data_IF_177581768270
#
_entry.id   IF_177581768270
#
_cell.length_a   1.000
_cell.length_b   1.000
_cell.length_c   1.000
_cell.angle_alpha   90.00
_cell.angle_beta   90.00
_cell.angle_gamma   90.00
#
_symmetry.space_group_name_H-M   'P 1'
#
loop_
_entity.id
_entity.type
_entity.pdbx_description
1 polymer ?
2 non-polymer ?
3 non-polymer ?
4 non-polymer ?
5 water ?
#
# COMPACT_ATOMS: atom_id res chain seq x y z
N UNK A 1 -18.43 11.48 -13.55
CA UNK A 1 -17.28 12.07 -12.81
C UNK A 1 -17.05 11.22 -11.58
N UNK A 2 -17.82 10.15 -11.47
CA UNK A 2 -17.62 9.20 -10.40
C UNK A 2 -17.06 7.92 -11.01
N UNK A 3 -16.51 7.07 -10.18
CA UNK A 3 -15.87 5.85 -10.65
C UNK A 3 -16.35 4.67 -9.86
N UNK A 4 -17.66 4.43 -9.92
CA UNK A 4 -18.31 3.32 -9.22
C UNK A 4 -17.88 1.97 -9.73
N UNK A 5 -17.64 1.92 -11.03
CA UNK A 5 -17.31 0.72 -11.73
C UNK A 5 -15.88 0.32 -11.44
N UNK A 6 -14.97 1.26 -11.59
CA UNK A 6 -13.59 1.01 -11.23
C UNK A 6 -13.50 0.57 -9.75
N UNK A 7 -14.34 1.16 -8.90
CA UNK A 7 -14.31 0.82 -7.48
C UNK A 7 -14.94 -0.53 -7.16
N UNK A 8 -15.98 -0.93 -7.90
CA UNK A 8 -16.60 -2.22 -7.66
C UNK A 8 -15.70 -3.35 -8.12
N UNK A 9 -14.95 -3.11 -9.20
CA UNK A 9 -13.99 -4.09 -9.68
C UNK A 9 -12.87 -4.34 -8.67
N UNK A 10 -12.42 -3.28 -8.02
CA UNK A 10 -11.28 -3.32 -7.13
C UNK A 10 -11.60 -4.04 -5.83
N UNK A 11 -12.80 -3.82 -5.31
CA UNK A 11 -13.21 -4.47 -4.08
C UNK A 11 -13.37 -5.98 -4.25
N UNK A 12 -14.03 -6.33 -5.34
CA UNK A 12 -14.15 -7.68 -5.85
C UNK A 12 -12.85 -8.44 -5.91
N UNK A 13 -11.82 -7.85 -6.52
CA UNK A 13 -10.59 -8.59 -6.75
C UNK A 13 -9.59 -8.47 -5.61
N UNK A 14 -9.68 -7.41 -4.82
CA UNK A 14 -8.88 -7.32 -3.63
C UNK A 14 -9.38 -8.36 -2.63
N UNK A 15 -10.68 -8.59 -2.61
CA UNK A 15 -11.22 -9.58 -1.70
C UNK A 15 -10.85 -11.03 -2.03
N UNK A 16 -10.76 -11.36 -3.32
CA UNK A 16 -10.27 -12.66 -3.73
C UNK A 16 -8.78 -12.71 -3.44
N UNK A 17 -8.07 -11.68 -3.88
CA UNK A 17 -6.65 -11.58 -3.59
C UNK A 17 -6.34 -11.98 -2.15
N UNK A 18 -7.27 -11.75 -1.23
CA UNK A 18 -7.00 -11.90 0.20
C UNK A 18 -7.18 -13.33 0.59
N UNK A 19 -8.04 -13.99 -0.18
CA UNK A 19 -8.29 -15.38 -0.08
C UNK A 19 -7.09 -16.08 -0.62
N UNK A 20 -6.53 -15.53 -1.69
CA UNK A 20 -5.37 -16.12 -2.27
C UNK A 20 -4.20 -16.02 -1.33
N UNK A 21 -4.06 -14.92 -0.60
CA UNK A 21 -2.88 -14.83 0.24
C UNK A 21 -2.95 -15.62 1.53
N UNK A 22 -4.15 -15.80 2.06
CA UNK A 22 -4.37 -16.49 3.31
C UNK A 22 -4.18 -17.98 3.14
N UNK A 23 -4.45 -18.42 1.93
CA UNK A 23 -4.37 -19.81 1.59
C UNK A 23 -2.94 -20.17 1.25
N UNK A 24 -2.21 -19.23 0.67
CA UNK A 24 -0.79 -19.45 0.47
C UNK A 24 -0.06 -19.51 1.79
N UNK A 25 -0.61 -18.85 2.79
CA UNK A 25 0.03 -18.78 4.09
C UNK A 25 -0.29 -20.01 4.92
N UNK A 26 -0.97 -20.97 4.32
CA UNK A 26 -1.37 -22.12 5.08
C UNK A 26 -0.31 -23.18 5.01
N UNK A 27 0.79 -22.85 4.36
CA UNK A 27 1.80 -23.83 4.11
C UNK A 27 3.01 -23.18 4.61
N UNK A 28 4.11 -23.93 4.65
CA UNK A 28 5.38 -23.44 5.14
C UNK A 28 5.89 -22.45 4.13
N UNK A 29 6.44 -21.35 4.61
CA UNK A 29 6.74 -20.25 3.73
C UNK A 29 8.03 -20.36 2.92
N UNK A 30 9.01 -21.13 3.41
CA UNK A 30 10.33 -21.13 2.80
C UNK A 30 10.37 -21.53 1.32
N UNK A 31 9.72 -22.64 0.97
CA UNK A 31 9.82 -23.20 -0.38
C UNK A 31 8.91 -22.44 -1.32
N UNK A 32 8.35 -21.35 -0.80
CA UNK A 32 7.55 -20.42 -1.56
C UNK A 32 8.20 -19.04 -1.68
N UNK A 33 9.49 -18.90 -1.37
CA UNK A 33 10.06 -17.57 -1.32
C UNK A 33 11.24 -17.43 -2.25
N UNK A 34 11.30 -16.29 -2.94
CA UNK A 34 12.39 -15.99 -3.84
C UNK A 34 13.15 -14.76 -3.33
N UNK A 35 14.44 -14.67 -3.59
CA UNK A 35 15.14 -13.47 -3.20
C UNK A 35 15.47 -12.72 -4.44
N UNK A 36 14.78 -11.62 -4.65
CA UNK A 36 15.06 -10.80 -5.81
C UNK A 36 16.56 -10.46 -5.81
N UNK A 37 17.05 -9.99 -6.94
CA UNK A 37 18.45 -9.66 -7.06
C UNK A 37 18.76 -8.48 -6.18
N UNK A 38 17.75 -7.70 -5.87
CA UNK A 38 18.00 -6.54 -5.05
C UNK A 38 17.94 -6.88 -3.58
N UNK A 39 17.72 -8.15 -3.28
CA UNK A 39 17.79 -8.60 -1.89
C UNK A 39 16.45 -8.72 -1.22
N UNK A 40 15.45 -8.07 -1.81
CA UNK A 40 14.12 -8.12 -1.25
C UNK A 40 13.47 -9.45 -1.57
N UNK A 41 12.52 -9.86 -0.74
CA UNK A 41 11.78 -11.10 -0.97
C UNK A 41 10.52 -10.90 -1.80
N UNK A 42 10.03 -11.99 -2.38
CA UNK A 42 8.82 -11.97 -3.15
C UNK A 42 8.32 -13.40 -3.05
N UNK A 43 7.03 -13.60 -2.89
CA UNK A 43 6.57 -14.97 -2.67
C UNK A 43 5.61 -15.51 -3.72
N UNK A 44 5.26 -16.79 -3.58
CA UNK A 44 4.26 -17.43 -4.43
C UNK A 44 2.99 -16.61 -4.42
N UNK A 45 2.72 -15.97 -3.29
CA UNK A 45 1.55 -15.15 -3.10
C UNK A 45 1.53 -13.86 -3.88
N UNK A 46 2.70 -13.23 -4.06
CA UNK A 46 2.78 -11.96 -4.78
C UNK A 46 2.47 -12.19 -6.23
N UNK A 47 2.98 -13.29 -6.75
CA UNK A 47 2.88 -13.56 -8.16
C UNK A 47 1.48 -14.02 -8.46
N UNK A 48 0.89 -14.78 -7.54
CA UNK A 48 -0.48 -15.26 -7.71
C UNK A 48 -1.49 -14.12 -7.68
N UNK A 49 -1.28 -13.16 -6.79
CA UNK A 49 -2.21 -12.06 -6.70
C UNK A 49 -2.10 -11.16 -7.90
N UNK A 50 -0.89 -10.99 -8.42
CA UNK A 50 -0.69 -10.07 -9.52
C UNK A 50 -1.14 -10.65 -10.86
N UNK A 51 -1.06 -11.96 -10.98
CA UNK A 51 -1.57 -12.63 -12.16
C UNK A 51 -3.08 -12.58 -12.22
N UNK A 52 -3.74 -12.82 -11.10
CA UNK A 52 -5.19 -12.75 -11.05
C UNK A 52 -5.74 -11.34 -11.27
N UNK A 53 -5.10 -10.33 -10.68
CA UNK A 53 -5.60 -8.98 -10.73
C UNK A 53 -5.45 -8.36 -12.11
N UNK A 54 -4.29 -8.53 -12.73
CA UNK A 54 -4.01 -7.98 -14.07
C UNK A 54 -4.92 -8.56 -15.14
N UNK A 55 -5.16 -9.86 -15.03
CA UNK A 55 -6.16 -10.57 -15.80
C UNK A 55 -7.58 -10.03 -15.66
N UNK A 56 -8.00 -9.77 -14.42
CA UNK A 56 -9.34 -9.27 -14.20
C UNK A 56 -9.43 -7.83 -14.64
N UNK A 57 -8.42 -7.02 -14.35
CA UNK A 57 -8.42 -5.65 -14.82
C UNK A 57 -8.43 -5.61 -16.34
N UNK A 58 -7.56 -6.38 -16.98
CA UNK A 58 -7.43 -6.37 -18.44
C UNK A 58 -8.66 -6.82 -19.20
N UNK A 59 -9.43 -7.72 -18.60
CA UNK A 59 -10.69 -8.21 -19.15
C UNK A 59 -11.80 -7.19 -19.15
N UNK A 60 -11.74 -6.27 -18.20
CA UNK A 60 -12.87 -5.51 -17.82
C UNK A 60 -12.68 -4.14 -18.39
N UNK A 61 -11.41 -3.79 -18.52
CA UNK A 61 -11.03 -2.50 -19.04
C UNK A 61 -9.86 -2.76 -19.96
N UNK A 62 -10.12 -3.29 -21.15
CA UNK A 62 -9.05 -3.68 -22.10
C UNK A 62 -8.08 -2.57 -22.49
N UNK A 63 -8.40 -1.33 -22.20
CA UNK A 63 -7.56 -0.25 -22.67
C UNK A 63 -6.65 0.32 -21.61
N UNK A 64 -7.00 0.16 -20.35
CA UNK A 64 -6.16 0.65 -19.27
C UNK A 64 -4.84 -0.08 -19.13
N UNK A 65 -3.83 0.66 -18.71
CA UNK A 65 -2.49 0.14 -18.53
C UNK A 65 -2.34 -0.11 -17.05
N UNK A 66 -1.42 -0.99 -16.67
CA UNK A 66 -1.24 -1.34 -15.28
C UNK A 66 0.17 -1.01 -14.83
N UNK A 67 0.30 -0.46 -13.64
CA UNK A 67 1.61 -0.32 -13.01
C UNK A 67 1.65 -1.23 -11.80
N UNK A 68 2.51 -2.22 -11.84
CA UNK A 68 2.56 -3.19 -10.76
C UNK A 68 4.01 -3.54 -10.46
N UNK A 69 4.25 -4.11 -9.28
CA UNK A 69 5.60 -4.35 -8.79
C UNK A 69 6.36 -5.49 -9.46
N UNK A 70 5.75 -6.67 -9.55
CA UNK A 70 6.48 -7.85 -10.01
C UNK A 70 6.53 -8.04 -11.52
N UNK A 71 7.45 -8.89 -11.96
CA UNK A 71 7.54 -9.28 -13.36
C UNK A 71 8.04 -10.72 -13.40
N UNK A 72 7.99 -11.36 -14.57
CA UNK A 72 8.56 -12.71 -14.70
C UNK A 72 10.05 -12.81 -15.12
N UNK A 73 10.71 -11.69 -15.44
CA UNK A 73 12.14 -11.74 -15.82
C UNK A 73 12.88 -12.93 -15.24
N UNK A 74 12.92 -13.00 -13.92
CA UNK A 74 13.54 -14.11 -13.24
C UNK A 74 12.58 -14.62 -12.20
N UNK A 75 12.12 -15.84 -12.34
CA UNK A 75 11.23 -16.33 -11.34
C UNK A 75 11.31 -17.81 -11.40
N UNK A 76 11.96 -18.41 -10.41
CA UNK A 76 12.38 -19.80 -10.42
C UNK A 76 11.28 -20.72 -10.85
N UNK A 77 11.68 -21.79 -11.52
CA UNK A 77 10.75 -22.74 -12.08
C UNK A 77 9.80 -23.35 -11.06
N UNK A 78 10.24 -23.57 -9.83
CA UNK A 78 9.41 -24.32 -8.89
C UNK A 78 8.45 -23.41 -8.14
N UNK A 79 8.77 -22.12 -8.11
CA UNK A 79 7.89 -21.14 -7.54
C UNK A 79 6.78 -20.97 -8.55
N UNK A 80 7.16 -20.75 -9.81
CA UNK A 80 6.17 -20.46 -10.84
C UNK A 80 5.10 -21.55 -10.87
N UNK A 81 5.55 -22.76 -10.58
CA UNK A 81 4.76 -23.97 -10.62
C UNK A 81 3.63 -23.90 -9.65
N UNK A 82 3.91 -23.28 -8.51
CA UNK A 82 3.01 -23.25 -7.38
C UNK A 82 2.07 -22.09 -7.54
N UNK A 83 2.58 -21.06 -8.21
CA UNK A 83 1.78 -19.92 -8.55
C UNK A 83 0.66 -20.47 -9.40
N UNK A 84 1.06 -20.99 -10.56
CA UNK A 84 0.15 -21.61 -11.50
C UNK A 84 -1.02 -22.31 -10.80
N UNK A 85 -0.71 -23.20 -9.87
CA UNK A 85 -1.73 -23.99 -9.15
C UNK A 85 -2.64 -23.18 -8.24
N UNK A 86 -2.10 -22.14 -7.61
CA UNK A 86 -2.90 -21.27 -6.77
C UNK A 86 -3.80 -20.43 -7.60
N UNK A 87 -3.33 -20.13 -8.80
CA UNK A 87 -4.07 -19.29 -9.69
C UNK A 87 -5.24 -20.05 -10.25
N UNK A 88 -5.06 -21.31 -10.61
CA UNK A 88 -6.16 -22.03 -11.25
C UNK A 88 -7.33 -22.27 -10.32
N UNK A 89 -7.13 -22.04 -9.03
CA UNK A 89 -8.23 -22.10 -8.13
C UNK A 89 -9.22 -21.01 -8.46
N UNK A 90 -8.71 -19.86 -8.85
CA UNK A 90 -9.62 -18.75 -9.04
C UNK A 90 -9.88 -18.41 -10.50
N UNK A 91 -8.93 -18.66 -11.40
CA UNK A 91 -9.26 -18.56 -12.83
C UNK A 91 -8.61 -19.61 -13.73
N UNK A 92 -9.24 -19.85 -14.87
CA UNK A 92 -8.72 -20.81 -15.81
C UNK A 92 -7.74 -20.13 -16.75
N UNK A 93 -6.48 -20.09 -16.34
CA UNK A 93 -5.43 -19.61 -17.20
C UNK A 93 -4.42 -20.73 -17.34
N UNK A 94 -3.79 -20.85 -18.49
CA UNK A 94 -2.70 -21.80 -18.57
C UNK A 94 -1.44 -21.03 -18.29
N UNK A 95 -0.38 -21.77 -18.02
CA UNK A 95 0.88 -21.18 -17.62
C UNK A 95 1.32 -20.01 -18.53
N UNK A 96 0.72 -19.94 -19.71
CA UNK A 96 0.98 -18.93 -20.71
C UNK A 96 0.45 -17.53 -20.43
N UNK A 97 -0.85 -17.52 -20.13
CA UNK A 97 -1.63 -16.35 -19.83
C UNK A 97 -1.19 -15.73 -18.52
N UNK A 98 -0.85 -16.59 -17.57
CA UNK A 98 -0.31 -16.22 -16.29
C UNK A 98 0.97 -15.38 -16.40
N UNK A 99 1.93 -15.82 -17.19
CA UNK A 99 3.14 -15.05 -17.42
C UNK A 99 2.84 -13.75 -18.12
N UNK A 100 1.89 -13.80 -19.05
CA UNK A 100 1.55 -12.62 -19.80
C UNK A 100 0.81 -11.64 -18.96
N UNK A 101 0.12 -12.15 -17.96
CA UNK A 101 -0.69 -11.32 -17.11
C UNK A 101 0.14 -10.59 -16.10
N UNK A 102 1.10 -11.29 -15.52
CA UNK A 102 2.00 -10.68 -14.59
C UNK A 102 2.81 -9.61 -15.29
N UNK A 103 3.08 -9.81 -16.57
CA UNK A 103 3.94 -8.87 -17.25
C UNK A 103 3.22 -7.68 -17.82
N UNK A 104 1.91 -7.60 -17.62
CA UNK A 104 1.19 -6.38 -17.97
C UNK A 104 1.51 -5.23 -17.05
N UNK A 105 2.19 -5.49 -15.94
CA UNK A 105 2.50 -4.44 -14.95
C UNK A 105 3.59 -3.42 -15.28
N UNK A 106 3.96 -3.28 -16.56
CA UNK A 106 5.12 -2.46 -16.94
C UNK A 106 4.85 -1.01 -17.39
N UNK A 107 3.64 -0.52 -17.17
CA UNK A 107 3.27 0.84 -17.52
C UNK A 107 4.13 1.82 -16.74
N UNK A 108 4.39 2.98 -17.37
CA UNK A 108 5.23 3.99 -16.74
C UNK A 108 4.43 5.11 -16.13
N UNK A 109 3.11 4.97 -16.16
CA UNK A 109 2.21 5.90 -15.51
C UNK A 109 2.02 7.15 -16.34
N UNK A 110 1.82 8.26 -15.66
CA UNK A 110 1.68 9.55 -16.32
C UNK A 110 0.29 9.81 -16.85
N UNK A 111 0.18 10.19 -18.11
CA UNK A 111 -1.08 10.63 -18.63
C UNK A 111 -1.97 9.46 -18.93
N UNK A 112 -3.25 9.61 -18.65
CA UNK A 112 -4.23 8.61 -19.02
C UNK A 112 -4.62 7.71 -17.86
N UNK A 113 -5.28 6.62 -18.17
CA UNK A 113 -5.83 5.78 -17.12
C UNK A 113 -4.90 4.64 -16.72
N UNK A 114 -4.44 4.67 -15.48
CA UNK A 114 -3.55 3.62 -14.96
C UNK A 114 -4.02 2.97 -13.70
N UNK A 115 -3.87 1.66 -13.63
CA UNK A 115 -4.13 0.96 -12.40
C UNK A 115 -2.81 0.78 -11.71
N UNK A 116 -2.79 0.83 -10.39
CA UNK A 116 -1.55 0.78 -9.63
C UNK A 116 -1.58 -0.34 -8.58
N UNK A 117 -0.74 -1.35 -8.75
CA UNK A 117 -0.89 -2.54 -7.92
C UNK A 117 0.32 -2.93 -7.07
N UNK A 118 0.10 -3.10 -5.77
CA UNK A 118 1.02 -3.92 -4.98
C UNK A 118 0.36 -5.24 -4.63
N UNK A 119 0.82 -6.32 -5.24
CA UNK A 119 0.18 -7.61 -4.99
C UNK A 119 0.32 -8.03 -3.53
N UNK A 120 1.49 -7.82 -2.95
CA UNK A 120 1.61 -7.95 -1.52
C UNK A 120 2.46 -6.80 -1.09
N UNK A 121 1.87 -5.93 -0.30
CA UNK A 121 2.59 -4.80 0.21
C UNK A 121 3.13 -5.14 1.58
N UNK A 122 4.43 -4.93 1.76
CA UNK A 122 5.13 -5.42 2.95
C UNK A 122 5.26 -6.92 2.92
N UNK A 123 5.98 -7.44 1.95
CA UNK A 123 6.16 -8.88 1.83
C UNK A 123 6.82 -9.45 3.09
N UNK A 124 7.59 -8.63 3.80
CA UNK A 124 8.26 -9.09 5.01
C UNK A 124 7.31 -9.32 6.15
N UNK A 125 6.33 -8.44 6.27
CA UNK A 125 5.29 -8.60 7.24
C UNK A 125 4.45 -9.79 6.90
N UNK A 126 4.50 -10.25 5.65
CA UNK A 126 3.81 -11.48 5.26
C UNK A 126 4.57 -12.74 5.73
N UNK A 127 5.90 -12.72 5.68
CA UNK A 127 6.69 -13.83 6.19
C UNK A 127 6.66 -13.82 7.71
N UNK A 128 6.45 -12.64 8.25
CA UNK A 128 6.37 -12.38 9.66
C UNK A 128 5.03 -12.77 10.23
N UNK A 129 4.12 -13.17 9.33
CA UNK A 129 2.74 -13.49 9.64
C UNK A 129 2.10 -12.37 10.44
N UNK A 130 2.50 -11.16 10.10
CA UNK A 130 1.95 -9.99 10.72
C UNK A 130 1.37 -9.07 9.66
N UNK A 131 1.58 -7.77 9.75
CA UNK A 131 0.85 -6.89 8.84
C UNK A 131 1.32 -6.90 7.39
N UNK A 132 0.34 -6.95 6.48
CA UNK A 132 0.59 -6.92 5.02
C UNK A 132 -0.67 -6.54 4.21
N UNK A 133 -0.48 -6.08 2.98
CA UNK A 133 -1.62 -5.59 2.22
C UNK A 133 -1.68 -5.89 0.72
N UNK A 134 -2.86 -6.22 0.22
CA UNK A 134 -3.07 -6.22 -1.21
C UNK A 134 -3.48 -4.78 -1.48
N UNK A 135 -2.74 -4.11 -2.37
CA UNK A 135 -3.00 -2.68 -2.59
C UNK A 135 -3.35 -2.41 -4.04
N UNK A 136 -4.57 -1.92 -4.27
CA UNK A 136 -4.98 -1.54 -5.61
C UNK A 136 -5.48 -0.10 -5.66
N UNK A 137 -5.01 0.65 -6.64
CA UNK A 137 -5.56 1.98 -6.89
C UNK A 137 -5.75 2.26 -8.37
N UNK A 138 -6.65 3.19 -8.66
CA UNK A 138 -6.89 3.61 -10.03
C UNK A 138 -6.69 5.10 -10.13
N UNK A 139 -5.94 5.56 -11.14
CA UNK A 139 -5.71 7.02 -11.30
C UNK A 139 -5.80 7.49 -12.75
N UNK A 140 -5.98 8.80 -12.92
CA UNK A 140 -6.01 9.40 -14.23
C UNK A 140 -5.20 10.68 -14.18
N UNK A 141 -4.18 10.75 -15.03
CA UNK A 141 -3.22 11.87 -15.03
C UNK A 141 -2.62 12.08 -13.65
N UNK A 142 -2.36 10.99 -12.95
CA UNK A 142 -1.71 11.02 -11.65
C UNK A 142 -2.56 11.49 -10.49
N UNK A 143 -3.87 11.46 -10.70
CA UNK A 143 -4.82 11.85 -9.69
C UNK A 143 -5.58 10.60 -9.26
N UNK A 144 -5.36 10.17 -8.03
CA UNK A 144 -5.97 8.97 -7.49
C UNK A 144 -7.49 9.06 -7.36
N UNK A 145 -8.20 8.12 -7.98
CA UNK A 145 -9.66 8.15 -7.98
C UNK A 145 -10.26 7.07 -7.11
N UNK A 146 -9.53 5.96 -6.96
CA UNK A 146 -9.99 4.77 -6.23
C UNK A 146 -8.80 4.16 -5.49
N UNK A 147 -8.99 3.82 -4.21
CA UNK A 147 -7.95 3.11 -3.46
C UNK A 147 -8.54 2.00 -2.62
N UNK A 148 -7.99 0.79 -2.73
CA UNK A 148 -8.46 -0.31 -1.92
C UNK A 148 -7.28 -0.92 -1.18
N UNK A 149 -7.42 -1.13 0.13
CA UNK A 149 -6.42 -1.86 0.90
C UNK A 149 -7.00 -3.05 1.65
N UNK A 150 -6.63 -4.25 1.22
CA UNK A 150 -7.02 -5.48 1.92
C UNK A 150 -5.95 -6.00 2.86
N UNK A 151 -6.32 -6.21 4.12
CA UNK A 151 -5.34 -6.42 5.16
C UNK A 151 -5.72 -7.60 5.99
N UNK A 152 -5.31 -8.80 5.58
CA UNK A 152 -5.91 -9.97 6.19
C UNK A 152 -5.57 -10.18 7.65
N UNK A 153 -4.52 -9.53 8.15
CA UNK A 153 -4.07 -9.80 9.53
C UNK A 153 -4.31 -8.69 10.54
N UNK A 154 -5.01 -7.65 10.10
CA UNK A 154 -5.21 -6.49 10.92
C UNK A 154 -6.57 -6.64 11.57
N UNK A 155 -6.55 -6.92 12.88
CA UNK A 155 -7.75 -6.88 13.70
C UNK A 155 -8.85 -7.82 13.25
N UNK A 156 -8.49 -8.96 12.67
CA UNK A 156 -9.51 -9.87 12.18
C UNK A 156 -9.64 -9.98 10.67
N UNK A 157 -9.02 -9.07 9.93
CA UNK A 157 -9.08 -9.08 8.47
C UNK A 157 -10.06 -8.05 7.96
N UNK A 158 -9.54 -7.03 7.31
CA UNK A 158 -10.33 -5.84 7.06
C UNK A 158 -10.01 -5.32 5.69
N UNK A 159 -10.99 -4.72 5.04
CA UNK A 159 -10.73 -4.10 3.76
C UNK A 159 -11.19 -2.66 3.80
N UNK A 160 -10.32 -1.72 3.45
CA UNK A 160 -10.74 -0.32 3.39
C UNK A 160 -10.69 0.21 1.99
N UNK A 161 -11.66 1.05 1.64
CA UNK A 161 -11.75 1.52 0.27
C UNK A 161 -12.36 2.91 0.13
N UNK A 162 -11.91 3.63 -0.86
CA UNK A 162 -12.38 4.98 -0.99
C UNK A 162 -12.33 5.33 -2.42
N UNK A 163 -13.30 6.11 -2.85
CA UNK A 163 -13.17 6.75 -4.12
C UNK A 163 -13.15 8.24 -3.82
N UNK A 164 -12.50 9.00 -4.69
CA UNK A 164 -12.36 10.43 -4.53
C UNK A 164 -13.71 11.13 -4.38
N UNK A 165 -13.79 11.97 -3.35
CA UNK A 165 -14.99 12.75 -3.05
C UNK A 165 -16.13 12.03 -2.35
N UNK A 166 -15.99 10.74 -2.11
CA UNK A 166 -17.15 9.95 -1.74
C UNK A 166 -16.97 9.31 -0.40
N UNK A 167 -15.85 9.61 0.23
CA UNK A 167 -15.57 9.13 1.58
C UNK A 167 -14.86 7.79 1.73
N UNK A 168 -14.51 7.47 2.98
CA UNK A 168 -13.78 6.23 3.26
C UNK A 168 -14.60 5.17 4.03
N UNK A 169 -14.29 3.90 3.79
CA UNK A 169 -15.16 2.82 4.23
C UNK A 169 -14.45 1.52 4.57
N UNK A 170 -14.95 0.83 5.58
CA UNK A 170 -14.31 -0.39 6.02
C UNK A 170 -15.19 -1.62 5.92
N UNK A 171 -14.59 -2.69 5.42
CA UNK A 171 -15.28 -3.94 5.21
C UNK A 171 -14.50 -5.06 5.87
N UNK A 172 -15.19 -6.15 6.16
CA UNK A 172 -14.54 -7.39 6.52
C UNK A 172 -14.00 -8.04 5.26
N UNK A 173 -12.97 -8.85 5.39
CA UNK A 173 -12.48 -9.56 4.22
C UNK A 173 -13.58 -10.50 3.71
N UNK A 174 -14.57 -10.78 4.55
CA UNK A 174 -15.58 -11.79 4.24
C UNK A 174 -16.86 -11.27 3.62
N UNK A 175 -17.08 -9.97 3.73
CA UNK A 175 -18.30 -9.36 3.26
C UNK A 175 -17.89 -7.99 2.73
N UNK A 176 -17.97 -7.78 1.43
CA UNK A 176 -17.63 -6.47 0.91
C UNK A 176 -18.86 -5.72 0.49
N UNK A 177 -19.99 -6.12 1.07
CA UNK A 177 -21.28 -5.55 0.71
C UNK A 177 -21.78 -4.64 1.78
N UNK A 178 -21.25 -4.79 2.98
CA UNK A 178 -21.71 -4.01 4.09
C UNK A 178 -20.52 -3.34 4.72
N UNK A 179 -20.46 -2.02 4.60
CA UNK A 179 -19.31 -1.28 5.08
C UNK A 179 -19.71 -0.23 6.09
N UNK A 180 -18.73 0.28 6.82
CA UNK A 180 -18.99 1.42 7.68
C UNK A 180 -18.05 2.55 7.34
N UNK A 181 -18.47 3.75 7.65
CA UNK A 181 -17.61 4.91 7.49
C UNK A 181 -16.54 4.90 8.56
N UNK A 182 -15.53 5.70 8.29
CA UNK A 182 -14.20 5.56 8.80
C UNK A 182 -13.74 7.02 8.67
N UNK A 183 -13.17 7.54 9.76
CA UNK A 183 -12.76 8.93 9.91
C UNK A 183 -11.62 8.79 10.80
N UNK A 184 -10.50 9.42 10.45
CA UNK A 184 -9.38 9.79 11.35
C UNK A 184 -9.74 10.31 12.76
N UNK A 185 -8.76 10.19 13.64
CA UNK A 185 -8.94 10.54 15.02
C UNK A 185 -9.11 12.04 15.24
N UNK A 186 -9.45 12.41 16.47
CA UNK A 186 -9.66 13.80 16.82
C UNK A 186 -8.62 14.30 17.79
N UNK A 187 -7.51 13.58 17.89
CA UNK A 187 -6.45 13.86 18.84
C UNK A 187 -5.72 15.17 18.59
N UNK A 188 -5.80 16.08 19.56
CA UNK A 188 -5.32 17.41 19.26
C UNK A 188 -4.05 17.84 19.96
N UNK A 189 -3.38 16.93 20.66
CA UNK A 189 -2.12 17.26 21.28
C UNK A 189 -1.15 16.20 20.85
N UNK A 190 0.06 16.62 20.47
CA UNK A 190 1.06 15.68 19.97
C UNK A 190 1.61 14.79 21.07
N UNK A 191 1.54 15.28 22.30
CA UNK A 191 1.90 14.45 23.45
C UNK A 191 0.99 13.23 23.57
N UNK A 192 -0.25 13.34 23.14
CA UNK A 192 -1.13 12.18 23.22
C UNK A 192 -1.15 11.40 21.93
N UNK A 193 -0.26 11.70 20.99
CA UNK A 193 -0.25 11.05 19.68
C UNK A 193 0.28 9.62 19.75
N UNK A 194 -0.39 8.72 19.05
CA UNK A 194 0.12 7.40 18.78
C UNK A 194 0.73 7.49 17.39
N UNK A 195 2.02 7.25 17.28
CA UNK A 195 2.64 7.36 15.97
C UNK A 195 3.15 6.01 15.47
N UNK A 196 3.18 5.84 14.14
CA UNK A 196 3.60 4.56 13.53
C UNK A 196 4.66 4.64 12.41
N UNK A 197 5.32 3.52 12.16
CA UNK A 197 6.42 3.45 11.21
C UNK A 197 6.75 2.02 10.88
N UNK A 198 7.53 1.83 9.82
CA UNK A 198 7.97 0.51 9.36
C UNK A 198 8.73 -0.27 10.42
N UNK A 199 8.77 -1.59 10.27
CA UNK A 199 9.47 -2.45 11.20
C UNK A 199 10.91 -2.51 10.76
N UNK A 200 11.12 -2.52 9.46
CA UNK A 200 12.45 -2.55 8.88
C UNK A 200 13.26 -1.28 9.07
N UNK A 201 14.52 -1.46 9.46
CA UNK A 201 15.37 -0.33 9.73
C UNK A 201 15.86 0.28 8.43
N UNK A 202 15.73 -0.46 7.33
CA UNK A 202 16.19 0.06 6.05
C UNK A 202 15.10 0.90 5.40
N UNK A 203 13.88 0.76 5.87
CA UNK A 203 12.79 1.49 5.25
C UNK A 203 12.44 2.78 5.91
N UNK A 204 12.95 3.01 7.11
CA UNK A 204 12.71 4.26 7.81
C UNK A 204 13.75 4.50 8.88
N UNK A 205 14.03 5.76 9.15
CA UNK A 205 15.01 6.12 10.12
C UNK A 205 14.34 6.17 11.48
N UNK A 206 14.54 5.12 12.27
CA UNK A 206 13.90 5.01 13.58
C UNK A 206 14.70 5.73 14.66
N UNK A 207 15.86 6.23 14.30
CA UNK A 207 16.66 6.92 15.27
C UNK A 207 16.22 8.36 15.25
N UNK A 208 15.72 8.78 14.13
CA UNK A 208 15.42 10.17 13.99
C UNK A 208 13.97 10.39 14.29
N UNK A 209 13.16 9.35 14.13
CA UNK A 209 11.76 9.51 14.48
C UNK A 209 11.66 9.60 15.99
N UNK A 210 12.64 9.03 16.68
CA UNK A 210 12.71 9.06 18.11
C UNK A 210 12.97 10.49 18.51
N UNK A 211 13.75 11.18 17.71
CA UNK A 211 14.17 12.51 18.06
C UNK A 211 13.03 13.47 17.84
N UNK A 212 12.44 13.38 16.66
CA UNK A 212 11.24 14.10 16.33
C UNK A 212 10.12 13.93 17.35
N UNK A 213 9.84 12.70 17.79
CA UNK A 213 8.70 12.53 18.68
C UNK A 213 8.99 12.98 20.10
N UNK A 214 10.26 12.89 20.49
CA UNK A 214 10.70 13.27 21.80
C UNK A 214 10.57 14.76 21.85
N UNK A 215 10.77 15.42 20.71
CA UNK A 215 10.64 16.87 20.67
C UNK A 215 9.18 17.28 20.68
N UNK A 216 8.33 16.40 20.17
CA UNK A 216 6.93 16.68 20.14
C UNK A 216 6.32 16.26 21.46
N UNK A 217 7.18 15.71 22.32
CA UNK A 217 6.81 15.31 23.67
C UNK A 217 5.83 14.16 23.69
N UNK A 218 5.97 13.25 22.73
CA UNK A 218 5.12 12.06 22.65
C UNK A 218 5.38 11.09 23.81
N UNK A 219 4.31 10.66 24.43
CA UNK A 219 4.42 9.81 25.59
C UNK A 219 4.58 8.35 25.20
N UNK A 220 3.67 7.87 24.35
CA UNK A 220 3.61 6.49 23.93
C UNK A 220 4.70 6.10 22.94
N UNK A 221 5.13 4.84 22.96
CA UNK A 221 6.15 4.40 22.02
C UNK A 221 5.59 4.04 20.64
N UNK A 222 6.44 4.12 19.60
CA UNK A 222 5.92 3.83 18.27
C UNK A 222 5.39 2.42 18.15
N UNK A 223 4.33 2.28 17.39
CA UNK A 223 3.88 0.99 16.98
C UNK A 223 4.58 0.77 15.68
N UNK A 224 5.39 -0.28 15.62
CA UNK A 224 6.14 -0.61 14.42
C UNK A 224 5.35 -1.62 13.63
N UNK A 225 5.09 -1.33 12.36
CA UNK A 225 4.33 -2.28 11.57
C UNK A 225 4.62 -2.19 10.07
N UNK A 226 4.39 -3.30 9.38
CA UNK A 226 4.74 -3.38 7.98
C UNK A 226 3.57 -2.97 7.15
N UNK A 227 3.87 -2.49 5.93
CA UNK A 227 2.90 -2.31 4.84
C UNK A 227 2.01 -1.06 4.88
N UNK A 228 1.27 -0.85 3.80
CA UNK A 228 0.33 0.26 3.74
C UNK A 228 -0.76 0.14 4.79
N UNK A 229 -0.72 -0.90 5.61
CA UNK A 229 -1.64 -1.04 6.71
C UNK A 229 -1.45 0.11 7.67
N UNK A 230 -0.38 0.88 7.46
CA UNK A 230 -0.10 2.04 8.29
C UNK A 230 -1.00 3.21 7.91
N UNK A 231 -1.40 3.27 6.64
CA UNK A 231 -2.29 4.31 6.15
C UNK A 231 -3.70 3.96 6.57
N UNK A 232 -3.92 2.69 6.83
CA UNK A 232 -5.24 2.22 7.11
C UNK A 232 -5.55 2.44 8.58
N UNK A 233 -4.50 2.45 9.40
CA UNK A 233 -4.59 2.79 10.82
C UNK A 233 -4.84 4.26 11.03
N UNK A 234 -4.19 5.10 10.24
CA UNK A 234 -4.43 6.54 10.31
C UNK A 234 -5.90 6.80 9.98
N UNK A 235 -6.33 6.27 8.85
CA UNK A 235 -7.69 6.46 8.37
C UNK A 235 -8.80 6.00 9.31
N UNK A 236 -8.57 4.98 10.12
CA UNK A 236 -9.66 4.47 10.95
C UNK A 236 -9.52 5.01 12.37
N UNK A 237 -8.53 5.86 12.55
CA UNK A 237 -8.31 6.50 13.85
C UNK A 237 -7.50 5.73 14.89
N UNK A 238 -6.94 4.59 14.49
CA UNK A 238 -6.20 3.72 15.41
C UNK A 238 -4.81 4.27 15.67
N UNK A 239 -4.28 4.97 14.67
CA UNK A 239 -3.05 5.71 14.86
C UNK A 239 -3.28 7.18 14.53
N UNK A 240 -2.34 8.02 14.93
CA UNK A 240 -2.48 9.47 14.80
C UNK A 240 -1.61 10.03 13.69
N UNK A 241 -0.34 9.65 13.70
CA UNK A 241 0.60 10.10 12.70
C UNK A 241 1.36 8.90 12.19
N UNK A 242 1.87 9.01 10.97
CA UNK A 242 2.63 7.95 10.33
C UNK A 242 3.81 8.59 9.63
N UNK A 243 5.02 8.21 10.02
CA UNK A 243 6.22 8.77 9.44
C UNK A 243 7.01 7.77 8.64
N UNK A 244 7.53 8.23 7.53
CA UNK A 244 8.42 7.42 6.77
C UNK A 244 9.55 8.36 6.49
N UNK A 245 10.71 8.06 7.05
CA UNK A 245 11.84 8.98 7.07
C UNK A 245 13.02 8.48 6.25
N UNK A 246 13.48 9.28 5.31
CA UNK A 246 14.57 8.85 4.44
C UNK A 246 15.97 9.12 5.00
N UNK A 247 16.95 8.45 4.43
CA UNK A 247 18.30 8.75 4.83
C UNK A 247 19.03 9.55 3.78
N UNK A 248 18.49 9.63 2.59
CA UNK A 248 19.12 10.45 1.60
C UNK A 248 18.04 11.05 0.76
N UNK A 249 18.43 11.80 -0.26
CA UNK A 249 17.52 12.48 -1.15
C UNK A 249 17.45 11.77 -2.46
N UNK A 250 17.88 10.51 -2.47
CA UNK A 250 17.99 9.82 -3.73
C UNK A 250 17.02 8.68 -3.81
N UNK A 251 16.54 8.19 -2.67
CA UNK A 251 15.49 7.19 -2.71
C UNK A 251 14.21 7.83 -3.25
N UNK A 252 13.57 7.16 -4.20
CA UNK A 252 12.28 7.63 -4.66
C UNK A 252 11.25 6.58 -4.32
N UNK A 253 10.28 6.96 -3.51
CA UNK A 253 9.19 6.05 -3.19
C UNK A 253 8.38 5.56 -4.40
N UNK A 254 8.09 4.26 -4.39
CA UNK A 254 7.25 3.65 -5.42
C UNK A 254 5.81 4.11 -5.25
N UNK A 255 5.11 4.29 -6.36
CA UNK A 255 3.75 4.73 -6.23
C UNK A 255 2.82 3.61 -5.82
N UNK A 256 3.28 2.37 -5.86
CA UNK A 256 2.47 1.26 -5.37
C UNK A 256 2.68 1.03 -3.91
N UNK A 257 3.54 1.83 -3.31
CA UNK A 257 3.62 1.83 -1.88
C UNK A 257 2.75 2.87 -1.24
N UNK A 258 2.13 3.76 -2.01
CA UNK A 258 1.49 4.92 -1.40
C UNK A 258 0.15 5.37 -1.88
N UNK A 259 -0.26 4.98 -3.08
CA UNK A 259 -1.37 5.63 -3.75
C UNK A 259 -2.74 5.26 -3.23
N UNK A 260 -2.92 4.01 -2.85
CA UNK A 260 -4.20 3.59 -2.32
C UNK A 260 -4.44 4.18 -0.95
N UNK A 261 -3.42 4.15 -0.10
CA UNK A 261 -3.52 4.69 1.24
C UNK A 261 -3.69 6.19 1.25
N UNK A 262 -2.91 6.88 0.41
CA UNK A 262 -3.02 8.32 0.19
C UNK A 262 -4.46 8.80 0.03
N UNK A 263 -5.23 8.17 -0.86
CA UNK A 263 -6.58 8.64 -1.06
C UNK A 263 -7.49 8.29 0.11
N UNK A 264 -7.20 7.18 0.79
CA UNK A 264 -8.06 6.72 1.84
C UNK A 264 -7.92 7.59 3.06
N UNK A 265 -6.70 8.00 3.40
CA UNK A 265 -6.53 8.97 4.46
C UNK A 265 -7.19 10.32 4.17
N UNK A 266 -7.03 10.85 2.97
CA UNK A 266 -7.68 12.13 2.65
C UNK A 266 -9.21 12.07 2.68
N UNK A 267 -9.79 10.95 2.27
CA UNK A 267 -11.24 10.81 2.21
C UNK A 267 -11.83 10.64 3.59
N UNK A 268 -10.98 10.20 4.52
CA UNK A 268 -11.36 9.96 5.90
C UNK A 268 -10.98 11.16 6.75
N UNK A 269 -10.56 12.23 6.09
CA UNK A 269 -10.36 13.51 6.74
C UNK A 269 -8.96 13.87 7.19
N UNK A 270 -7.97 13.10 6.77
CA UNK A 270 -6.60 13.35 7.20
C UNK A 270 -5.79 14.03 6.14
N UNK A 271 -4.49 14.14 6.39
CA UNK A 271 -3.56 14.75 5.45
C UNK A 271 -2.33 13.88 5.20
N UNK A 272 -1.92 13.83 3.93
CA UNK A 272 -0.72 13.09 3.53
C UNK A 272 0.18 14.00 2.70
N UNK A 273 1.41 14.22 3.16
CA UNK A 273 2.38 14.98 2.41
C UNK A 273 3.68 14.24 2.50
N UNK A 274 4.74 14.86 1.97
CA UNK A 274 6.09 14.37 2.22
C UNK A 274 6.67 15.03 3.47
N UNK A 275 7.96 14.89 3.71
CA UNK A 275 8.52 15.40 4.94
C UNK A 275 8.78 16.89 4.96
N UNK A 276 8.67 17.52 3.79
CA UNK A 276 8.81 18.95 3.68
C UNK A 276 7.45 19.62 3.60
N UNK A 277 6.40 18.83 3.84
CA UNK A 277 5.01 19.30 3.74
C UNK A 277 4.44 19.41 2.33
N UNK A 278 5.16 18.88 1.35
CA UNK A 278 4.65 18.98 0.01
C UNK A 278 3.74 17.85 -0.34
N UNK A 279 2.68 18.16 -1.05
CA UNK A 279 1.77 17.14 -1.51
C UNK A 279 2.40 16.15 -2.48
N UNK A 280 2.01 14.90 -2.38
CA UNK A 280 2.57 13.86 -3.24
C UNK A 280 2.13 13.99 -4.71
N UNK A 281 3.09 13.89 -5.62
CA UNK A 281 2.81 14.06 -7.03
C UNK A 281 2.91 12.71 -7.71
N UNK A 282 1.76 12.17 -8.04
CA UNK A 282 1.70 10.82 -8.56
C UNK A 282 1.67 10.81 -10.07
N UNK A 283 2.17 11.86 -10.71
CA UNK A 283 2.01 11.99 -12.14
C UNK A 283 3.33 11.98 -12.86
N UNK A 284 4.40 11.69 -12.12
CA UNK A 284 5.72 11.76 -12.65
C UNK A 284 6.29 10.37 -12.90
N UNK A 285 5.42 9.36 -12.94
CA UNK A 285 5.86 8.03 -13.30
C UNK A 285 5.60 6.93 -12.30
N UNK A 286 6.60 6.07 -12.10
CA UNK A 286 6.43 4.85 -11.33
C UNK A 286 6.86 5.10 -9.91
N UNK A 287 7.44 6.28 -9.70
CA UNK A 287 7.90 6.66 -8.39
C UNK A 287 7.47 8.08 -8.09
N UNK A 288 7.46 8.43 -6.81
CA UNK A 288 7.19 9.78 -6.41
C UNK A 288 8.50 10.52 -6.46
N UNK A 289 8.91 10.90 -7.67
CA UNK A 289 10.26 11.43 -7.89
C UNK A 289 10.47 12.90 -7.46
N UNK A 290 9.38 13.61 -7.21
CA UNK A 290 9.50 14.95 -6.64
C UNK A 290 9.13 15.02 -5.16
N UNK A 291 9.25 13.90 -4.46
CA UNK A 291 8.94 13.90 -3.07
C UNK A 291 10.02 13.22 -2.29
N UNK A 292 10.08 13.57 -1.00
CA UNK A 292 11.01 12.95 -0.08
C UNK A 292 10.31 12.53 1.15
N UNK A 293 10.09 11.22 1.27
CA UNK A 293 9.47 10.65 2.46
C UNK A 293 7.97 10.86 2.60
N UNK A 294 7.46 10.59 3.79
CA UNK A 294 6.02 10.62 4.03
C UNK A 294 5.64 11.19 5.39
N UNK A 295 4.63 12.04 5.43
CA UNK A 295 3.97 12.35 6.71
C UNK A 295 2.48 12.13 6.52
N UNK A 296 1.90 11.18 7.26
CA UNK A 296 0.48 10.96 7.16
C UNK A 296 -0.19 11.06 8.51
N UNK A 297 -1.17 11.93 8.62
CA UNK A 297 -1.75 12.20 9.92
C UNK A 297 -3.24 12.36 9.84
N UNK A 298 -3.79 12.83 10.95
CA UNK A 298 -5.21 13.08 11.08
C UNK A 298 -5.53 14.52 10.73
N UNK A 299 -4.54 15.20 10.15
CA UNK A 299 -4.72 16.56 9.70
C UNK A 299 -4.51 17.56 10.81
N UNK A 300 -4.95 17.22 12.01
CA UNK A 300 -4.92 18.21 13.07
C UNK A 300 -3.50 18.56 13.41
N UNK A 301 -2.64 17.55 13.39
CA UNK A 301 -1.28 17.66 13.92
C UNK A 301 -0.20 17.80 12.84
N UNK A 302 -0.61 17.94 11.58
CA UNK A 302 0.31 17.78 10.45
C UNK A 302 1.44 18.78 10.38
N UNK A 303 1.13 20.07 10.44
CA UNK A 303 2.14 21.10 10.28
C UNK A 303 3.11 21.19 11.41
N UNK A 304 2.61 20.90 12.61
CA UNK A 304 3.37 20.86 13.84
C UNK A 304 4.43 19.78 13.77
N UNK A 305 4.09 18.71 13.06
CA UNK A 305 4.92 17.54 12.96
C UNK A 305 5.92 17.78 11.86
N UNK A 306 5.44 18.28 10.73
CA UNK A 306 6.27 18.60 9.57
C UNK A 306 7.42 19.56 9.87
N UNK A 307 7.12 20.62 10.61
CA UNK A 307 8.13 21.55 11.11
C UNK A 307 9.29 20.91 11.84
N UNK A 308 9.01 19.92 12.66
CA UNK A 308 10.05 19.26 13.44
C UNK A 308 10.81 18.23 12.61
N UNK A 309 10.12 17.64 11.64
CA UNK A 309 10.70 16.71 10.67
C UNK A 309 11.57 17.43 9.64
N UNK A 310 11.11 18.57 9.15
CA UNK A 310 11.93 19.39 8.27
C UNK A 310 13.29 19.58 8.87
N UNK A 311 13.28 19.84 10.17
CA UNK A 311 14.44 20.29 10.91
C UNK A 311 15.39 19.19 11.36
N UNK A 312 14.85 18.05 11.75
CA UNK A 312 15.70 16.96 12.18
C UNK A 312 16.36 16.37 10.94
N UNK A 313 15.85 16.71 9.76
CA UNK A 313 16.33 16.09 8.53
C UNK A 313 16.85 17.08 7.48
N UNK A 314 17.35 18.22 7.93
CA UNK A 314 17.79 19.27 7.00
C UNK A 314 19.16 18.95 6.42
N UNK A 315 19.70 17.79 6.74
CA UNK A 315 21.08 17.48 6.41
C UNK A 315 21.22 16.34 5.41
N UNK A 316 20.10 15.85 4.91
CA UNK A 316 20.07 14.80 3.91
C UNK A 316 20.84 15.20 2.64
N UNK A 317 21.32 14.24 1.87
CA UNK A 317 22.21 14.56 0.77
C UNK A 317 21.87 13.82 -0.51
X LIG B 1 5.46 -6.16 -2.49
X LIG C 1 7.31 -1.28 5.05
X LIG C 1 6.69 -0.01 5.58
X LIG C 1 6.35 -2.44 4.91
X LIG C 1 8.62 -1.64 5.70
X LIG C 1 7.67 -0.89 3.55
X LIG C 1 7.76 -1.89 2.53
X LIG C 1 8.14 -1.14 1.26
X LIG C 1 9.27 -0.30 1.51
X LIG C 1 8.54 -2.05 0.11
X LIG C 1 7.43 -2.17 -0.79
X LIG C 1 9.71 -1.36 -0.57
X LIG C 1 9.44 -1.02 -1.93
X LIG C 1 9.90 -0.08 0.24
X LIG C 1 11.34 0.28 0.37
X LIG C 1 12.38 -0.43 -0.07
X LIG C 1 13.56 0.20 0.20
X LIG C 1 13.26 1.35 0.83
X LIG C 1 14.02 2.50 1.39
X LIG C 1 15.37 2.53 1.33
X LIG C 1 13.31 3.51 1.96
X LIG C 1 11.96 3.49 2.02
X LIG C 1 11.21 2.47 1.53
X LIG C 1 11.79 1.40 0.94
X LIG D 1 5.76 -3.12 -1.50
#
# INVERSE_FOLDING_TARGET
MSFDKELALALEIVQVSCKITTSVAEHTLTDQTQIKNDKSPVTVGDYSVQAYVNKKIHETFPEDQIVAEEDTKTIPEDIFAKVCKHVQIYSDMKDDEIRKSIDLGNSTGGKGRHWVLDPIDGTLGFLRREQYAVCLAFMIDGDIKVGVLGCPNFEGGLIVAAQKGCGAKMFSVNDIKNGKDIHVSTTPKTSDMCFCESVEVSHTDQSRSKTITERLQVTKPPVRMDSQCKYMAIASGRADVYLRLPRNLSYQEKIWDHAAGYLIVKEAGGKVTDIYGNDLDFSLGRTLCNNHGIVASNGILHEETVNVVKDVLSDLKLQHHHHHH
MG MG
AMP P O1P O2P O3P O5' C5' C4' O4' C3' O3' C2' O2' C1' N9 C8 N7 C5 C6 N6 N1 C2 N3 C4
NA NA
#
